data_IF_900919120948
#
_entry.id   IF_900919120948
#
_cell.length_a   1.000
_cell.length_b   1.000
_cell.length_c   1.000
_cell.angle_alpha   90.00
_cell.angle_beta   90.00
_cell.angle_gamma   90.00
#
_symmetry.space_group_name_H-M   'P 1'
#
loop_
_entity.id
_entity.type
_entity.pdbx_description
1 polymer ?
#
# COMPACT_ATOMS: atom_id res chain seq x y z
N UNK A 1 32.17 -0.57 -25.49
CA UNK A 1 30.87 0.05 -25.42
C UNK A 1 30.09 -1.45 -24.80
N UNK A 2 29.60 -1.54 -23.95
CA UNK A 2 28.20 -2.42 -23.45
C UNK A 2 27.81 -2.01 -21.88
N UNK A 3 26.59 -1.01 -21.79
CA UNK A 3 26.30 -1.26 -20.28
C UNK A 3 24.70 -1.26 -20.41
N UNK A 4 24.64 -2.36 -20.46
CA UNK A 4 23.07 -2.77 -19.83
C UNK A 4 22.39 -2.39 -18.72
N UNK A 5 21.94 -1.40 -18.75
CA UNK A 5 21.20 -0.71 -17.90
C UNK A 5 20.01 -1.97 -17.70
N UNK A 6 19.76 -2.89 -17.42
CA UNK A 6 18.61 -3.32 -17.27
C UNK A 6 18.41 -3.37 -15.54
N UNK A 7 17.94 -2.31 -15.05
CA UNK A 7 17.19 -2.38 -13.49
C UNK A 7 16.09 -3.58 -13.43
N UNK A 8 16.41 -4.65 -13.34
CA UNK A 8 15.52 -5.47 -12.45
C UNK A 8 14.91 -5.29 -11.52
N UNK A 9 15.16 -4.10 -11.18
CA UNK A 9 14.12 -3.71 -9.52
C UNK A 9 13.13 -2.89 -10.30
N UNK A 10 13.56 -1.91 -10.88
CA UNK A 10 12.39 -1.65 -11.68
C UNK A 10 11.12 -1.63 -12.61
N UNK A 11 10.64 -2.68 -12.93
CA UNK A 11 9.70 -2.89 -13.28
C UNK A 11 8.70 -1.83 -13.36
N UNK A 12 8.57 -1.47 -14.64
CA UNK A 12 7.31 -0.71 -14.08
C UNK A 12 6.06 -1.33 -14.02
N UNK A 13 4.85 -1.41 -13.12
CA UNK A 13 3.58 -2.20 -12.53
C UNK A 13 3.05 -1.99 -14.43
N UNK A 14 2.18 -3.19 -14.71
CA UNK A 14 1.11 -3.08 -15.43
C UNK A 14 0.20 -1.81 -15.37
N UNK A 15 0.08 -1.23 -16.17
CA UNK A 15 -0.58 0.31 -16.18
C UNK A 15 -1.34 0.57 -17.36
N UNK A 16 -3.06 0.83 -16.81
CA UNK A 16 -4.25 0.73 -18.02
C UNK A 16 -4.34 2.53 -18.05
N UNK A 17 -4.48 2.88 -19.16
CA UNK A 17 -4.72 4.39 -19.47
C UNK A 17 -4.40 5.34 -18.09
N UNK A 18 -2.96 5.19 -17.69
CA UNK A 18 -1.79 5.55 -17.14
C UNK A 18 -2.25 5.52 -15.42
N UNK A 19 -3.09 4.52 -15.00
CA UNK A 19 -2.86 3.92 -13.69
C UNK A 19 -2.76 2.57 -13.55
N UNK A 20 -2.57 1.94 -12.76
CA UNK A 20 -1.94 0.64 -12.34
C UNK A 20 -2.99 -0.43 -12.36
N UNK A 21 -2.73 -1.27 -13.23
CA UNK A 21 -3.96 -2.12 -13.03
C UNK A 21 -4.78 -2.55 -11.76
N UNK A 22 -4.31 -3.27 -10.80
CA UNK A 22 -4.56 -3.60 -9.12
C UNK A 22 -5.45 -2.59 -8.65
N UNK A 23 -5.11 -1.32 -8.50
CA UNK A 23 -5.85 -0.06 -7.92
C UNK A 23 -7.03 0.26 -8.79
N UNK A 24 -6.88 0.38 -10.29
CA UNK A 24 -7.92 0.51 -11.32
C UNK A 24 -8.87 -0.83 -11.59
N UNK A 25 -8.74 -1.84 -10.68
CA UNK A 25 -9.81 -2.90 -10.88
C UNK A 25 -10.51 -2.77 -9.25
N UNK A 26 -9.69 -2.44 -8.10
CA UNK A 26 -9.97 -2.15 -6.99
C UNK A 26 -11.13 -1.11 -6.72
N UNK A 27 -10.64 0.19 -7.44
CA UNK A 27 -11.53 1.24 -7.37
C UNK A 27 -12.74 1.05 -8.05
N UNK A 28 -12.37 0.90 -9.39
CA UNK A 28 -13.56 0.42 -10.48
C UNK A 28 -14.49 -0.26 -9.74
N UNK A 29 -13.93 -1.64 -9.73
CA UNK A 29 -15.06 -2.82 -8.59
C UNK A 29 -15.45 -2.18 -7.61
N UNK A 30 -14.86 -1.45 -6.40
CA UNK A 30 -15.56 -1.36 -5.07
C UNK A 30 -16.43 -0.47 -5.51
N UNK A 31 -16.62 0.77 -6.56
CA UNK A 31 -17.54 1.82 -6.71
C UNK A 31 -18.83 1.09 -7.70
N UNK A 32 -18.86 -0.18 -8.12
CA UNK A 32 -19.62 -0.84 -8.59
C UNK A 32 -20.45 -1.81 -7.82
N UNK A 33 -19.29 -2.61 -7.00
CA UNK A 33 -20.13 -3.09 -5.82
C UNK A 33 -21.08 -1.92 -4.82
N UNK A 34 -20.34 -0.85 -4.58
CA UNK A 34 -21.43 -0.02 -3.96
C UNK A 34 -22.42 0.91 -4.72
N UNK A 35 -22.65 0.63 -5.90
CA UNK A 35 -23.60 0.85 -6.97
C UNK A 35 -24.99 0.14 -6.91
N UNK A 36 -24.74 -1.04 -7.09
CA UNK A 36 -25.25 -2.74 -6.79
C UNK A 36 -26.12 -2.51 -5.14
N UNK A 37 -25.28 -2.27 -4.16
CA UNK A 37 -26.33 -2.30 -2.69
C UNK A 37 -26.68 -1.34 -2.34
N UNK A 38 -26.19 -0.50 -3.04
CA UNK A 38 -26.62 1.31 -2.71
C UNK A 38 -27.92 1.87 -3.37
N UNK A 39 -26.84 2.62 -4.50
CA UNK A 39 -27.25 3.47 -5.92
C UNK A 39 -26.47 3.21 -6.91
N UNK A 40 -27.38 3.47 -7.80
CA UNK A 40 -26.21 3.65 -9.19
C UNK A 40 -26.02 4.75 -9.77
N UNK A 41 -26.14 5.67 -8.77
CA UNK A 41 -25.91 6.96 -8.74
C UNK A 41 -24.20 6.65 -8.70
N UNK A 42 -23.78 5.76 -7.78
CA UNK A 42 -22.11 5.87 -7.65
C UNK A 42 -21.23 5.02 -8.77
N UNK A 43 -22.23 4.84 -9.65
CA UNK A 43 -21.34 4.49 -11.18
C UNK A 43 -20.85 5.70 -12.05
N UNK A 44 -21.71 7.13 -11.66
CA UNK A 44 -20.71 8.56 -11.88
C UNK A 44 -19.66 8.53 -11.00
N UNK A 45 -19.03 8.32 -10.00
CA UNK A 45 -18.25 8.51 -9.16
C UNK A 45 -16.87 7.40 -9.78
N UNK A 46 -16.78 6.49 -10.71
CA UNK A 46 -15.99 5.98 -11.28
C UNK A 46 -14.43 7.13 -11.71
N UNK A 47 -15.25 7.53 -12.90
CA UNK A 47 -15.01 8.54 -13.79
C UNK A 47 -13.24 9.70 -12.48
N UNK A 48 -14.41 9.99 -11.86
CA UNK A 48 -13.61 10.63 -10.50
C UNK A 48 -12.60 9.57 -9.56
N UNK A 49 -13.16 8.71 -9.43
CA UNK A 49 -11.65 7.60 -8.66
C UNK A 49 -10.52 7.41 -9.59
N UNK A 50 -10.74 6.64 -10.69
CA UNK A 50 -10.27 7.03 -11.59
C UNK A 50 -8.74 8.02 -12.02
N UNK A 51 -9.51 9.42 -11.89
CA UNK A 51 -8.46 10.55 -12.48
C UNK A 51 -7.88 11.01 -10.93
N UNK A 52 -8.57 10.43 -9.89
CA UNK A 52 -7.32 10.89 -8.72
C UNK A 52 -6.52 9.89 -8.83
N UNK A 53 -6.65 8.78 -8.61
CA UNK A 53 -5.73 7.64 -9.10
C UNK A 53 -4.70 7.66 -9.86
N UNK A 54 -5.27 8.21 -11.08
CA UNK A 54 -3.99 9.09 -12.07
C UNK A 54 -3.30 10.34 -12.13
N UNK A 55 -3.62 11.05 -11.42
CA UNK A 55 -2.75 11.92 -10.36
C UNK A 55 -1.69 11.39 -9.33
N UNK A 56 -2.00 10.45 -8.58
CA UNK A 56 -1.14 9.94 -7.98
C UNK A 56 -0.03 9.41 -8.54
N UNK A 57 -0.56 8.44 -9.28
CA UNK A 57 0.57 7.41 -10.53
C UNK A 57 1.58 7.89 -11.69
N UNK A 58 0.36 9.54 -11.33
CA UNK A 58 1.50 10.71 -12.48
C UNK A 58 2.86 10.63 -11.72
N UNK A 59 2.74 10.89 -10.23
CA UNK A 59 3.87 11.45 -9.69
C UNK A 59 4.88 10.14 -8.75
N UNK A 60 4.25 9.15 -8.73
CA UNK A 60 5.03 7.92 -8.01
C UNK A 60 4.01 6.93 -9.01
N UNK A 61 4.75 5.93 -9.97
CA UNK A 61 4.24 4.58 -9.96
C UNK A 61 4.39 3.54 -9.36
N UNK A 62 4.70 3.95 -8.05
CA UNK A 62 5.04 2.51 -7.32
C UNK A 62 4.14 3.01 -5.89
N UNK A 63 3.72 3.94 -5.86
CA UNK A 63 3.20 4.37 -4.44
C UNK A 63 2.20 3.76 -4.35
N UNK A 64 1.23 2.96 -5.10
CA UNK A 64 0.33 2.18 -4.65
C UNK A 64 0.69 0.79 -3.55
N UNK A 65 1.87 0.61 -4.74
CA UNK A 65 2.53 -1.13 -3.86
C UNK A 65 3.45 -0.78 -2.48
N UNK A 66 3.69 0.83 -2.47
CA UNK A 66 4.41 1.03 -1.08
C UNK A 66 3.06 1.08 0.14
N UNK A 67 2.11 1.84 -0.51
CA UNK A 67 0.34 1.67 0.48
C UNK A 67 0.42 0.62 0.59
N UNK A 68 -0.05 -0.69 -0.05
CA UNK A 68 -0.27 -1.70 0.50
C UNK A 68 0.73 -2.42 0.91
N UNK A 69 2.30 -1.87 0.70
CA UNK A 69 3.42 -3.09 1.66
C UNK A 69 2.67 -1.85 3.11
N UNK A 70 2.95 -1.02 3.33
CA UNK A 70 2.31 -0.09 4.92
C UNK A 70 1.19 -0.81 5.29
N UNK A 71 -0.04 -0.43 4.13
CA UNK A 71 -1.04 -1.45 5.00
C UNK A 71 -0.56 -2.65 5.59
N UNK A 72 -0.07 -3.50 4.76
CA UNK A 72 0.46 -5.44 5.24
C UNK A 72 1.43 -4.81 6.60
N UNK A 73 2.05 -4.02 6.65
CA UNK A 73 2.88 -4.23 7.40
C UNK A 73 2.13 -3.42 9.03
N UNK A 74 1.26 -2.48 8.96
CA UNK A 74 0.26 -1.97 9.76
C UNK A 74 -0.96 -3.25 10.04
N UNK A 75 -1.11 -4.27 9.66
CA UNK A 75 -2.17 -5.14 10.17
C UNK A 75 -1.25 -6.40 10.86
N UNK A 76 -0.39 -6.42 10.61
CA UNK A 76 0.76 -7.75 10.71
C UNK A 76 1.46 -7.33 12.28
N UNK A 77 1.45 -6.07 12.41
CA UNK A 77 2.28 -5.87 13.57
C UNK A 77 1.12 -5.42 14.79
N UNK A 78 1.19 -6.63 14.93
CA UNK A 78 0.28 -7.06 16.65
C UNK A 78 1.17 -6.97 17.63
N UNK A 79 2.29 -6.83 18.04
CA UNK A 79 3.36 -7.20 18.83
C UNK A 79 3.79 -5.71 19.17
N UNK A 80 3.04 -4.83 19.20
CA UNK A 80 3.28 -3.61 19.60
C UNK A 80 3.11 -3.07 20.85
N UNK A 81 1.78 -4.02 21.79
CA UNK A 81 1.80 -3.74 22.79
C UNK A 81 2.79 -4.60 24.03
N UNK A 82 3.85 -5.24 23.30
CA UNK A 82 4.50 -6.47 23.76
C UNK A 82 6.17 -5.92 23.54
N UNK A 83 6.25 -4.54 22.65
CA UNK A 83 7.41 -3.85 22.50
C UNK A 83 7.22 -2.72 22.41
N UNK A 84 7.00 -2.09 23.54
CA UNK A 84 6.96 -0.39 23.68
C UNK A 84 6.49 0.35 22.78
N UNK A 85 5.88 0.06 21.34
CA UNK A 85 5.21 0.68 20.50
C UNK A 85 6.22 0.74 19.23
N UNK A 86 7.38 -0.30 19.98
CA UNK A 86 8.52 -0.47 18.35
C UNK A 86 8.22 -1.46 17.77
N UNK A 87 7.84 -0.94 15.99
CA UNK A 87 8.07 -2.08 15.09
C UNK A 87 9.47 -3.64 15.13
N UNK A 88 9.68 -4.36 15.82
CA UNK A 88 10.44 -5.87 16.12
C UNK A 88 9.96 -6.61 15.27
N UNK A 89 11.02 -7.50 14.09
CA UNK A 89 10.74 -7.96 13.47
C UNK A 89 11.94 -9.15 13.72
N UNK A 90 13.02 -9.12 14.17
CA UNK A 90 13.32 -9.92 15.43
C UNK A 90 13.01 -10.58 16.05
N UNK A 91 13.37 -12.45 16.57
CA UNK A 91 13.16 -12.66 17.66
C UNK A 91 14.17 -12.51 19.20
N UNK A 92 14.87 -11.66 19.11
CA UNK A 92 15.70 -10.97 19.91
C UNK A 92 14.95 -10.24 21.14
N UNK A 93 14.93 -10.99 22.08
CA UNK A 93 14.39 -10.57 23.32
C UNK A 93 15.57 -9.25 23.77
N UNK A 94 14.99 -8.39 23.69
CA UNK A 94 15.55 -7.38 24.15
C UNK A 94 15.23 -6.25 25.35
N UNK A 95 16.05 -6.69 26.87
CA UNK A 95 16.03 -6.16 27.79
C UNK A 95 15.40 -5.22 28.75
N UNK A 96 14.11 -5.67 29.04
CA UNK A 96 13.40 -4.58 29.81
C UNK A 96 13.81 -3.41 30.40
N UNK A 97 14.01 -2.21 30.32
CA UNK A 97 14.52 -1.28 30.74
C UNK A 97 14.36 -1.16 32.54
N UNK A 98 12.77 -2.10 32.08
CA UNK A 98 12.10 -1.77 33.59
C UNK A 98 13.42 -2.54 34.74
N UNK A 99 13.95 -3.50 34.14
CA UNK A 99 14.96 -4.74 35.03
C UNK A 99 16.06 -3.91 35.39
N UNK A 100 16.75 -2.75 35.00
CA UNK A 100 17.82 -1.42 35.15
C UNK A 100 16.79 -1.12 36.70
N UNK A 101 16.32 -0.93 36.84
CA UNK A 101 15.65 0.05 38.03
C UNK A 101 15.49 -0.49 39.07
N UNK A 102 15.27 -1.83 39.30
CA UNK A 102 15.18 -2.77 40.48
C UNK A 102 16.86 -3.14 41.09
N UNK A 103 18.19 -2.20 40.70
CA UNK A 103 18.91 -2.55 41.57
C UNK A 103 19.66 -1.53 42.34
#
# INVERSE_FOLDING_TARGET
MHKNVLFRGCTRPPMFMGVPYIPFFVGAGSCLLMAMYFNYFFLLLIPVVVFIMRMMAKRDEMIFRLLGLRLQFRTRMRNLQEHDGMWVFTPNTYRDPRDKRKK
#
